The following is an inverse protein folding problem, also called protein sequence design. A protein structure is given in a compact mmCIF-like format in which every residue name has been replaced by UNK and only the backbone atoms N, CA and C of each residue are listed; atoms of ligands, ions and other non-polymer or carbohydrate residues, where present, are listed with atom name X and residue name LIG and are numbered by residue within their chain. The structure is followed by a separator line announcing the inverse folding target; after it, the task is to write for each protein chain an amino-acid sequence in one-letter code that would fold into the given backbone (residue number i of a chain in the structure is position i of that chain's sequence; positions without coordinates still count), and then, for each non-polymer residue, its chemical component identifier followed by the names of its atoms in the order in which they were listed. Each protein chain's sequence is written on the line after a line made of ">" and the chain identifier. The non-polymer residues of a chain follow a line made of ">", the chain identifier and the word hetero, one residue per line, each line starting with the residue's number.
data_IF_844035906447
#
_entry.id   IF_844035906447
#
_cell.length_a   1.000
_cell.length_b   1.000
_cell.length_c   1.000
_cell.angle_alpha   90.00
_cell.angle_beta   90.00
_cell.angle_gamma   90.00
#
_symmetry.space_group_name_H-M   'P 1'
#
loop_
_entity.id
_entity.type
_entity.pdbx_description
1 polymer ?
#
# COMPACT_ATOMS: atom_id res chain seq x y z
N UNK A 1 -8.54 -19.99 9.92
CA UNK A 1 -7.79 -20.37 8.71
C UNK A 1 -6.34 -21.12 9.49
N UNK A 2 -5.92 -21.58 8.44
CA UNK A 2 -4.69 -22.68 8.54
C UNK A 2 -3.44 -21.80 8.79
N UNK A 3 -2.44 -22.21 9.45
CA UNK A 3 -1.02 -21.54 9.38
C UNK A 3 -0.62 -20.51 7.96
N UNK A 4 -0.34 -21.87 7.11
CA UNK A 4 -0.04 -21.21 5.68
C UNK A 4 -0.74 -20.51 4.70
N UNK A 5 -2.31 -20.71 4.75
CA UNK A 5 -3.06 -19.51 4.61
C UNK A 5 -2.46 -17.96 5.00
N UNK A 6 -2.47 -18.03 6.37
CA UNK A 6 -2.08 -16.73 7.23
C UNK A 6 -0.79 -16.60 6.84
N UNK A 7 0.36 -16.97 6.53
CA UNK A 7 1.64 -17.18 6.03
C UNK A 7 1.71 -16.48 4.25
N UNK A 8 0.66 -16.88 3.64
CA UNK A 8 0.51 -16.44 2.25
C UNK A 8 -0.11 -15.41 1.93
N UNK A 9 -0.98 -15.19 2.54
CA UNK A 9 -1.74 -13.81 2.21
C UNK A 9 -1.58 -12.62 3.48
N UNK A 10 -1.05 -12.90 4.83
CA UNK A 10 -0.90 -12.17 5.79
C UNK A 10 0.54 -11.71 5.42
N UNK A 11 1.52 -12.02 4.75
CA UNK A 11 2.78 -12.40 5.04
C UNK A 11 3.35 -12.33 3.26
N UNK A 12 3.22 -13.19 2.62
CA UNK A 12 3.98 -13.31 1.54
C UNK A 12 3.52 -12.28 0.12
N UNK A 13 2.13 -12.54 0.66
CA UNK A 13 1.16 -11.66 -0.41
C UNK A 13 0.87 -10.06 0.41
N UNK A 14 0.92 -9.67 1.47
CA UNK A 14 0.69 -8.59 2.06
C UNK A 14 2.00 -7.64 2.34
N UNK A 15 2.84 -8.25 2.36
CA UNK A 15 4.35 -7.67 2.54
C UNK A 15 5.47 -8.10 1.73
N UNK A 16 5.69 -9.10 1.25
CA UNK A 16 7.24 -9.60 0.54
C UNK A 16 7.00 -9.44 -0.64
N UNK A 17 5.69 -9.24 -1.44
CA UNK A 17 5.35 -9.09 -2.65
C UNK A 17 5.34 -7.36 -3.15
N UNK A 18 4.46 -6.26 -2.22
CA UNK A 18 4.77 -5.07 -2.19
C UNK A 18 6.72 -4.76 -2.17
N UNK A 19 7.16 -5.20 -1.25
CA UNK A 19 8.29 -5.30 -0.71
C UNK A 19 9.28 -5.66 -1.74
N UNK A 20 9.38 -6.49 -2.73
CA UNK A 20 10.17 -7.51 -3.96
C UNK A 20 9.82 -5.74 -4.31
N UNK A 21 8.45 -5.50 -5.17
CA UNK A 21 8.50 -4.27 -6.02
C UNK A 21 8.95 -3.18 -5.79
N UNK A 22 9.42 -2.56 -4.67
CA UNK A 22 10.27 -1.41 -4.31
C UNK A 22 11.51 -1.94 -4.39
N UNK A 23 11.99 -3.15 -3.18
CA UNK A 23 13.24 -3.29 -3.54
C UNK A 23 14.04 -3.27 -5.11
N UNK A 24 13.00 -3.77 -5.92
CA UNK A 24 13.58 -4.03 -7.64
C UNK A 24 13.50 -2.71 -8.37
N UNK A 25 12.39 -1.84 -8.25
CA UNK A 25 12.05 -0.86 -8.78
C UNK A 25 13.40 0.29 -8.22
N UNK A 26 13.68 0.60 -6.88
CA UNK A 26 14.79 1.50 -6.24
C UNK A 26 16.21 1.19 -6.96
N UNK A 27 16.49 -0.69 -6.81
CA UNK A 27 17.44 -1.04 -7.30
C UNK A 27 17.59 -0.82 -9.08
N UNK A 28 16.58 -1.02 -9.88
CA UNK A 28 16.17 -0.46 -10.97
C UNK A 28 16.78 1.26 -11.06
N UNK A 29 16.23 2.17 -10.80
CA UNK A 29 16.98 3.63 -10.61
C UNK A 29 18.28 3.79 -10.27
N UNK A 30 19.01 2.88 -9.23
CA UNK A 30 20.17 3.11 -8.60
C UNK A 30 21.00 2.66 -9.63
N UNK A 31 20.74 1.28 -10.49
CA UNK A 31 21.74 0.55 -11.63
C UNK A 31 21.42 0.92 -12.86
N UNK A 32 20.30 1.31 -12.98
CA UNK A 32 19.64 1.84 -14.28
C UNK A 32 20.56 3.33 -14.84
N UNK A 33 20.40 4.45 -13.70
CA UNK A 33 20.95 5.97 -14.10
C UNK A 33 22.28 5.49 -14.35
N UNK A 34 23.59 4.28 -13.85
CA UNK A 34 24.44 4.34 -14.31
C UNK A 34 25.08 3.56 -15.70
N UNK A 35 23.38 2.77 -15.89
CA UNK A 35 24.37 2.16 -17.27
C UNK A 35 23.67 3.12 -17.93
N UNK A 36 22.78 3.80 -18.20
CA UNK A 36 21.85 4.47 -19.45
C UNK A 36 22.59 5.71 -19.50
N UNK A 37 23.84 6.20 -18.80
CA UNK A 37 24.77 6.87 -19.10
C UNK A 37 25.89 6.47 -19.93
N UNK A 38 25.74 5.07 -20.75
CA UNK A 38 26.94 4.13 -21.59
C UNK A 38 26.34 4.15 -22.89
N UNK A 39 25.63 4.97 -23.10
CA UNK A 39 24.67 5.11 -24.32
C UNK A 39 23.99 4.33 -25.32
N UNK A 40 23.71 2.89 -24.81
CA UNK A 40 22.75 1.92 -25.27
C UNK A 40 21.63 2.09 -24.07
N UNK A 41 20.54 2.32 -25.17
CA UNK A 41 19.13 2.14 -24.12
C UNK A 41 19.35 0.97 -24.14
N UNK A 42 19.44 0.02 -22.78
CA UNK A 42 19.03 -1.05 -22.72
C UNK A 42 17.13 -1.26 -22.39
N UNK A 43 16.81 -1.81 -23.19
CA UNK A 43 15.66 -2.41 -22.90
C UNK A 43 15.11 -2.80 -21.30
N UNK A 44 14.07 -3.24 -20.60
CA UNK A 44 13.24 -3.64 -19.56
C UNK A 44 13.92 -4.71 -19.30
N UNK A 45 13.64 -6.16 -20.60
CA UNK A 45 14.24 -7.37 -20.77
C UNK A 45 15.70 -7.09 -20.28
N UNK A 46 16.30 -6.60 -20.62
CA UNK A 46 18.42 -6.39 -20.90
C UNK A 46 18.62 -6.20 -19.62
N UNK A 47 17.79 -5.34 -18.81
CA UNK A 47 17.43 -4.92 -17.51
C UNK A 47 17.65 -5.99 -16.56
N UNK A 48 16.29 -6.98 -16.81
CA UNK A 48 15.99 -7.95 -16.41
C UNK A 48 17.00 -9.20 -16.17
N UNK A 49 17.61 -9.27 -17.45
CA UNK A 49 18.61 -10.21 -17.50
C UNK A 49 19.73 -9.84 -16.69
N UNK A 50 20.07 -8.94 -16.50
CA UNK A 50 21.49 -7.99 -15.76
C UNK A 50 20.94 -8.64 -14.44
N UNK A 51 19.93 -7.95 -14.08
CA UNK A 51 19.36 -7.96 -12.74
C UNK A 51 19.88 -9.36 -12.04
N UNK A 52 18.91 -10.32 -12.59
CA UNK A 52 18.67 -12.12 -12.64
C UNK A 52 19.75 -12.10 -12.74
N UNK A 53 21.09 -12.23 -13.24
CA UNK A 53 21.92 -12.25 -13.51
C UNK A 53 22.92 -12.09 -12.46
N UNK A 54 22.82 -10.81 -11.82
CA UNK A 54 23.56 -10.52 -10.49
C UNK A 54 23.39 -11.12 -9.62
N UNK A 55 21.98 -11.23 -9.54
CA UNK A 55 20.87 -11.71 -7.79
C UNK A 55 21.64 -13.23 -8.40
N UNK A 56 21.38 -14.10 -9.25
CA UNK A 56 21.58 -15.65 -9.39
C UNK A 56 23.00 -16.18 -9.14
N UNK A 57 23.93 -14.83 -9.17
CA UNK A 57 25.46 -15.40 -9.24
C UNK A 57 25.99 -15.31 -7.96
N UNK A 58 25.32 -14.48 -6.83
CA UNK A 58 25.69 -14.38 -5.52
C UNK A 58 25.02 -14.53 -4.63
N UNK A 59 24.79 -15.84 -3.69
CA UNK A 59 23.60 -15.99 -2.47
C UNK A 59 23.52 -15.00 -1.66
N UNK A 60 24.48 -14.30 -1.47
CA UNK A 60 24.68 -12.80 -0.49
C UNK A 60 23.95 -11.51 -1.37
N UNK A 61 23.61 -11.53 -2.71
CA UNK A 61 22.45 -10.60 -3.43
C UNK A 61 21.10 -10.96 -3.03
N UNK A 62 20.72 -12.70 -3.10
CA UNK A 62 19.78 -12.80 -3.35
C UNK A 62 18.82 -12.70 -1.69
N UNK A 63 19.69 -12.78 -1.01
CA UNK A 63 20.10 -13.15 0.78
C UNK A 63 19.66 -11.55 1.23
N UNK A 64 20.01 -9.99 0.43
CA UNK A 64 20.25 -8.78 0.88
C UNK A 64 19.12 -8.40 0.25
N UNK A 65 18.52 -9.17 -1.19
CA UNK A 65 17.58 -8.59 -1.34
C UNK A 65 16.49 -9.32 -0.94
N UNK A 66 16.05 -10.67 -0.78
CA UNK A 66 15.07 -11.06 0.09
C UNK A 66 14.77 -10.16 1.72
N UNK A 67 16.10 -9.74 2.30
CA UNK A 67 15.75 -8.63 3.35
C UNK A 67 15.31 -7.76 3.49
N UNK A 68 15.62 -6.71 2.33
CA UNK A 68 15.27 -5.81 1.36
C UNK A 68 13.98 -5.44 1.18
N UNK A 69 13.22 -6.78 0.53
CA UNK A 69 12.00 -6.47 0.31
C UNK A 69 10.87 -6.83 1.77
N UNK A 70 11.35 -7.94 2.50
CA UNK A 70 10.84 -8.08 3.58
C UNK A 70 10.88 -6.80 4.43
N UNK A 71 11.90 -5.98 4.90
CA UNK A 71 11.97 -4.34 5.63
C UNK A 71 11.06 -3.58 5.18
N UNK A 72 11.47 -3.79 3.06
CA UNK A 72 10.51 -2.56 2.87
C UNK A 72 8.74 -2.95 3.01
N UNK A 73 8.65 -4.19 2.58
CA UNK A 73 7.15 -4.64 3.52
C UNK A 73 6.79 -4.15 4.75
N UNK A 74 7.76 -4.50 4.98
CA UNK A 74 7.08 -4.08 6.86
C UNK A 74 7.07 -2.78 7.39
N UNK A 75 7.75 -1.52 6.26
CA UNK A 75 7.46 -0.31 6.48
C UNK A 75 6.37 0.12 5.80
N UNK A 76 6.36 -0.77 4.55
CA UNK A 76 4.78 -0.14 3.92
C UNK A 76 3.86 -0.35 4.89
N UNK A 77 3.61 -1.63 5.41
CA UNK A 77 2.82 -1.91 6.56
C UNK A 77 2.63 -1.50 7.38
N UNK A 78 3.78 -0.82 8.29
CA UNK A 78 3.08 -0.14 9.34
C UNK A 78 2.92 1.14 9.25
N UNK A 79 3.51 1.73 7.98
CA UNK A 79 3.33 2.85 7.58
C UNK A 79 1.73 3.35 7.36
N UNK A 80 1.01 2.36 6.78
CA UNK A 80 -0.27 2.11 5.97
C UNK A 80 -1.23 2.65 7.42
N UNK A 81 -0.61 1.48 8.39
CA UNK A 81 -1.72 1.44 9.93
C UNK A 81 -1.54 2.84 10.46
N UNK A 82 -0.25 3.41 10.46
CA UNK A 82 0.03 4.20 10.84
C UNK A 82 -1.16 5.45 10.62
N UNK A 83 -0.72 5.79 9.54
CA UNK A 83 -2.03 6.49 8.85
C UNK A 83 -3.56 6.09 8.83
N UNK A 84 -3.56 5.15 9.06
CA UNK A 84 -5.37 4.83 8.74
C UNK A 84 -5.76 5.10 10.75
N UNK A 85 -4.57 4.70 11.36
CA UNK A 85 -5.07 4.84 13.07
C UNK A 85 -5.06 6.77 12.64
N UNK A 86 -4.49 7.58 12.68
CA UNK A 86 -4.11 8.57 12.84
C UNK A 86 -5.67 9.87 11.97
N UNK A 87 -5.75 8.59 11.07
CA UNK A 87 -7.25 9.55 9.77
C UNK A 87 -8.04 9.29 10.89
N UNK A 88 -8.56 7.41 11.52
CA UNK A 88 -9.57 7.59 12.41
C UNK A 88 -9.40 7.98 13.26
N UNK A 89 -8.55 8.29 14.29
CA UNK A 89 -8.06 9.60 15.65
C UNK A 89 -9.30 10.64 15.03
N UNK A 90 -8.40 11.53 13.88
CA UNK A 90 -9.27 12.49 13.31
C UNK A 90 -10.71 12.64 12.81
N UNK A 91 -11.15 11.46 11.93
CA UNK A 91 -12.59 11.40 12.18
C UNK A 91 -13.26 11.39 14.00
N UNK A 92 -12.22 10.93 14.48
CA UNK A 92 -13.17 10.78 15.83
C UNK A 92 -13.45 12.16 16.76
N UNK A 93 -12.38 12.83 17.26
CA UNK A 93 -12.02 13.99 17.13
C UNK A 93 -12.74 14.85 16.86
N UNK A 94 -12.96 14.60 15.14
CA UNK A 94 -13.56 16.22 14.81
C UNK A 94 -15.62 15.60 14.66
N UNK A 95 -15.43 14.57 15.78
CA UNK A 95 -17.41 13.75 15.86
C UNK A 95 -17.83 13.61 14.52
N UNK A 96 -16.70 13.23 13.39
CA UNK A 96 -17.04 12.64 11.78
C UNK A 96 -17.38 11.05 12.07
N UNK A 97 -17.64 10.40 13.19
CA UNK A 97 -18.24 9.55 12.90
C UNK A 97 -17.86 8.08 12.28
N UNK A 98 -16.93 8.71 11.57
CA UNK A 98 -15.98 7.63 11.31
C UNK A 98 -15.51 7.87 9.98
N UNK A 99 -14.12 6.83 9.58
CA UNK A 99 -13.32 7.28 8.07
C UNK A 99 -13.79 7.64 6.79
N UNK A 100 -15.03 6.76 6.66
CA UNK A 100 -15.83 7.55 5.35
C UNK A 100 -16.56 8.60 5.53
N UNK A 101 -16.62 9.31 6.24
CA UNK A 101 -17.05 10.29 6.80
C UNK A 101 -16.43 12.12 6.34
N UNK A 102 -15.05 11.63 6.59
CA UNK A 102 -13.80 12.50 5.50
C UNK A 102 -13.74 13.26 4.33
N UNK A 103 -13.16 14.18 4.41
CA UNK A 103 -13.82 15.19 3.24
C UNK A 103 -13.34 14.42 2.08
N UNK A 104 -12.38 14.00 1.83
CA UNK A 104 -11.80 13.44 1.05
C UNK A 104 -12.35 12.20 0.43
N UNK A 105 -12.69 11.00 1.18
CA UNK A 105 -13.44 10.09 0.90
C UNK A 105 -15.02 10.41 0.26
N UNK A 106 -15.55 11.47 0.30
CA UNK A 106 -16.80 12.55 0.00
C UNK A 106 -16.44 12.90 -1.46
N UNK A 107 -15.08 12.91 -2.11
CA UNK A 107 -15.13 13.42 -3.70
C UNK A 107 -15.58 12.26 -4.56
N UNK A 108 -15.79 12.69 -5.59
CA UNK A 108 -16.00 12.01 -6.96
C UNK A 108 -14.86 10.76 -7.33
N UNK A 109 -14.90 9.42 -7.33
CA UNK A 109 -14.17 8.68 -7.61
C UNK A 109 -12.81 8.98 -8.91
N UNK A 110 -13.40 9.99 -10.03
CA UNK A 110 -12.22 10.27 -10.86
C UNK A 110 -11.50 11.15 -10.25
N UNK A 111 -12.01 12.21 -9.37
CA UNK A 111 -10.97 12.69 -8.62
C UNK A 111 -10.10 12.23 -7.89
N UNK A 112 -10.21 11.30 -7.11
CA UNK A 112 -9.75 10.66 -6.27
C UNK A 112 -8.40 9.79 -6.86
N UNK A 113 -9.21 9.19 -7.79
CA UNK A 113 -7.74 8.93 -8.96
C UNK A 113 -6.60 9.99 -9.48
N UNK A 114 -7.59 10.80 -10.06
CA UNK A 114 -6.43 11.82 -10.09
C UNK A 114 -5.80 12.79 -9.82
N UNK A 115 -6.38 13.23 -8.30
CA UNK A 115 -5.34 13.55 -7.27
C UNK A 115 -4.70 12.52 -6.10
N UNK A 116 -4.77 11.54 -6.77
CA UNK A 116 -4.06 10.54 -5.71
C UNK A 116 -2.93 10.91 -5.24
N UNK A 117 -1.65 11.43 -5.71
CA UNK A 117 -0.71 11.91 -5.46
C UNK A 117 -0.79 13.37 -4.12
N UNK A 118 -1.86 13.93 -4.58
CA UNK A 118 -2.01 15.01 -3.52
C UNK A 118 -2.75 13.91 -1.82
N UNK A 119 -3.29 13.46 -1.76
CA UNK A 119 -3.88 12.60 -1.07
C UNK A 119 -2.57 12.08 -0.24
N UNK A 120 -1.59 11.58 -1.00
CA UNK A 120 -0.80 10.35 -0.41
C UNK A 120 0.15 11.79 0.34
N UNK A 121 0.29 12.70 -0.69
CA UNK A 121 0.96 14.02 0.65
C UNK A 121 0.59 14.44 1.60
N UNK A 122 -0.83 14.70 1.38
CA UNK A 122 -1.49 14.76 2.76
C UNK A 122 -1.30 14.11 3.79
N UNK A 123 -1.42 12.57 3.72
CA UNK A 123 -1.39 11.27 4.38
C UNK A 123 0.23 11.16 4.97
N UNK A 124 0.90 11.37 4.46
CA UNK A 124 2.60 11.66 4.73
C UNK A 124 2.36 13.11 5.77
N UNK A 125 1.73 14.10 5.65
CA UNK A 125 1.98 15.69 6.21
C UNK A 125 1.65 15.35 7.33
N UNK A 126 0.29 14.37 7.57
CA UNK A 126 -0.45 14.12 8.82
C UNK A 126 0.27 13.42 9.98
N UNK A 127 0.79 12.77 9.24
CA UNK A 127 1.95 11.00 9.76
C UNK A 127 2.85 12.06 10.31
N UNK A 128 3.77 12.62 9.45
CA UNK A 128 5.13 13.26 9.74
C UNK A 128 4.74 14.32 10.84
N UNK A 129 4.10 15.49 10.46
CA UNK A 129 4.01 16.75 10.87
C UNK A 129 2.80 17.08 12.05
N UNK A 130 1.95 16.59 11.63
CA UNK A 130 0.59 16.52 12.86
C UNK A 130 0.93 15.34 13.57
N UNK A 131 1.39 14.53 13.85
CA UNK A 131 1.20 13.68 14.58
C UNK A 131 2.77 14.02 16.25
N UNK A 132 2.18 14.36 17.03
CA UNK A 132 3.11 14.77 18.33
C UNK A 132 3.99 13.48 18.53
N UNK A 133 3.23 12.30 18.64
CA UNK A 133 4.17 11.20 19.04
C UNK A 133 3.69 9.79 18.74
N UNK A 134 4.72 9.03 17.84
CA UNK A 134 3.66 7.70 17.54
C UNK A 134 3.02 6.78 18.40
N UNK A 135 3.71 6.66 19.69
CA UNK A 135 3.17 6.28 20.60
C UNK A 135 1.47 6.66 21.16
N UNK A 136 1.68 7.40 20.20
CA UNK A 136 0.16 7.96 20.92
C UNK A 136 -1.10 7.65 19.28
N UNK A 137 -0.48 6.94 18.33
CA UNK A 137 -0.97 6.39 17.22
C UNK A 137 -1.66 4.93 17.37
N UNK A 138 -2.43 4.59 18.05
CA UNK A 138 -2.64 2.71 18.86
C UNK A 138 -4.29 2.73 18.22
N UNK A 139 -4.26 1.90 16.80
CA UNK A 139 -5.34 1.18 16.83
C UNK A 139 -5.70 -0.03 17.25
N UNK A 140 -6.67 -0.12 18.45
CA UNK A 140 -6.79 -1.24 19.19
C UNK A 140 -7.53 -2.17 18.17
N UNK A 141 -6.60 -3.25 17.66
CA UNK A 141 -6.91 -4.05 16.40
C UNK A 141 -7.94 -5.19 17.39
N UNK A 142 -7.29 -4.98 18.94
CA UNK A 142 -8.71 -5.84 19.68
C UNK A 142 -10.30 -5.50 19.79
N UNK A 143 -10.57 -6.06 19.24
CA UNK A 143 -12.33 -5.59 19.41
C UNK A 143 -12.52 -6.58 20.58
N UNK A 144 -12.68 -5.95 21.71
CA UNK A 144 -12.66 -6.67 22.97
C UNK A 144 -13.57 -7.63 23.54
N UNK A 145 -14.83 -7.13 22.62
CA UNK A 145 -16.10 -7.67 22.49
C UNK A 145 -17.31 -8.26 21.50
N UNK A 146 -16.47 -9.27 21.00
CA UNK A 146 -17.42 -9.42 19.74
C UNK A 146 -18.50 -10.88 20.00
N UNK A 147 -19.73 -10.92 19.75
CA UNK A 147 -20.66 -11.66 20.28
C UNK A 147 -20.48 -13.20 19.61
N UNK A 148 -20.54 -14.05 20.68
CA UNK A 148 -19.79 -15.81 19.91
C UNK A 148 -20.41 -15.86 18.20
N UNK A 149 -21.75 -14.95 18.48
CA UNK A 149 -22.89 -15.77 17.02
C UNK A 149 -21.94 -14.92 15.68
N UNK A 150 -21.47 -13.86 16.25
CA UNK A 150 -20.45 -13.59 15.20
C UNK A 150 -19.31 -13.58 14.63
N UNK A 151 -18.74 -14.45 15.19
CA UNK A 151 -17.23 -14.93 15.34
C UNK A 151 -17.08 -15.70 13.68
N UNK A 152 -18.08 -16.46 12.94
CA UNK A 152 -17.87 -16.70 11.59
C UNK A 152 -17.85 -15.30 10.57
N UNK A 153 -18.53 -14.44 11.02
CA UNK A 153 -18.45 -13.21 9.96
C UNK A 153 -17.03 -12.13 10.41
N UNK A 154 -16.76 -12.35 11.73
CA UNK A 154 -15.21 -12.23 12.26
C UNK A 154 -14.28 -12.72 11.60
N UNK A 155 -14.32 -14.21 11.62
CA UNK A 155 -13.39 -14.93 11.20
C UNK A 155 -12.79 -14.64 9.48
N UNK A 156 -14.09 -14.49 8.57
CA UNK A 156 -14.11 -14.58 6.93
C UNK A 156 -13.49 -12.88 6.87
N UNK A 157 -13.36 -11.59 7.76
CA UNK A 157 -13.24 -10.58 7.62
C UNK A 157 -11.57 -10.70 7.86
N UNK A 158 -11.19 -11.45 8.66
CA UNK A 158 -9.86 -11.76 9.41
C UNK A 158 -9.17 -12.26 8.35
N UNK A 159 -9.92 -13.30 8.13
CA UNK A 159 -8.85 -14.49 7.63
C UNK A 159 -8.89 -14.21 6.37
N UNK A 160 -9.28 -13.38 5.34
CA UNK A 160 -9.50 -13.52 4.07
C UNK A 160 -9.60 -11.61 3.62
N UNK A 161 -10.35 -10.72 4.27
CA UNK A 161 -10.75 -9.72 3.84
C UNK A 161 -9.73 -8.53 4.37
N UNK A 162 -9.08 -9.41 5.47
CA UNK A 162 -8.04 -8.09 5.95
C UNK A 162 -6.62 -8.22 5.27
N UNK A 163 -5.86 -9.53 4.95
CA UNK A 163 -4.61 -9.24 4.18
C UNK A 163 -4.82 -9.50 2.58
N UNK A 164 -6.26 -8.84 2.14
CA UNK A 164 -6.18 -8.52 0.89
C UNK A 164 -6.50 -7.32 1.06
N UNK A 165 -7.34 -6.67 1.97
CA UNK A 165 -7.21 -5.28 1.82
C UNK A 165 -5.82 -4.49 2.05
N UNK A 166 -4.88 -5.59 2.65
CA UNK A 166 -3.07 -5.36 3.20
C UNK A 166 -2.49 -4.77 1.79
N UNK A 167 -3.17 -6.11 1.17
CA UNK A 167 -1.97 -6.22 0.15
C UNK A 167 -2.07 -5.41 -0.93
N UNK A 168 -3.56 -4.72 -0.85
CA UNK A 168 -3.91 -3.21 -1.92
C UNK A 168 -3.03 -2.26 -1.34
N UNK A 169 -3.38 -2.11 -0.58
CA UNK A 169 -2.76 -0.60 0.45
C UNK A 169 -1.04 -0.64 0.76
N UNK A 170 -0.82 -2.23 0.57
CA UNK A 170 1.11 -1.85 0.08
C UNK A 170 1.32 -2.20 -0.94
N UNK A 171 0.73 -2.38 -1.73
CA UNK A 171 0.90 -2.34 -3.37
C UNK A 171 0.90 -0.82 -3.69
N UNK A 172 -0.31 -0.69 -3.57
CA UNK A 172 -0.40 1.10 -3.85
C UNK A 172 0.92 2.26 -3.31
N UNK A 173 1.42 1.74 -2.47
CA UNK A 173 2.83 2.75 -1.83
C UNK A 173 3.72 1.98 -2.83
N UNK A 174 3.83 0.82 -2.93
CA UNK A 174 4.96 0.19 -3.65
C UNK A 174 5.35 0.22 -4.93
N UNK A 175 3.68 0.80 -5.56
CA UNK A 175 3.35 1.36 -7.22
C UNK A 175 4.41 2.93 -7.35
N UNK A 176 4.50 3.31 -6.64
CA UNK A 176 5.33 4.66 -6.41
C UNK A 176 6.78 4.87 -7.24
N UNK A 177 7.58 3.67 -6.34
CA UNK A 177 8.40 3.46 -7.19
C UNK A 177 9.03 2.81 -8.70
N UNK A 178 7.56 2.37 -8.85
CA UNK A 178 7.81 1.78 -10.29
C UNK A 178 7.27 2.79 -10.99
N UNK A 179 6.97 3.83 -10.82
CA UNK A 179 6.07 4.98 -11.41
C UNK A 179 7.25 6.03 -11.73
N UNK A 180 7.88 6.54 -10.55
CA UNK A 180 9.69 6.85 -10.55
C UNK A 180 10.52 6.52 -11.28
N UNK A 181 10.86 4.81 -11.39
CA UNK A 181 11.18 4.13 -12.42
C UNK A 181 10.90 4.55 -14.01
N UNK A 182 10.06 4.35 -13.80
CA UNK A 182 8.93 4.42 -15.46
C UNK A 182 9.56 5.96 -15.83
N UNK A 183 9.11 7.01 -15.08
CA UNK A 183 9.47 8.05 -15.59
C UNK A 183 10.86 8.79 -15.39
N UNK A 184 12.36 8.40 -14.69
CA UNK A 184 13.59 8.37 -15.10
C UNK A 184 14.03 7.23 -16.44
N UNK A 185 13.23 6.36 -16.68
CA UNK A 185 13.80 6.13 -17.88
C UNK A 185 12.52 6.32 -18.90
N UNK A 186 12.13 7.14 -19.26
CA UNK A 186 11.63 7.84 -20.08
C UNK A 186 12.31 9.46 -20.61
N UNK A 187 12.63 10.34 -19.54
CA UNK A 187 13.44 11.16 -19.22
C UNK A 187 14.81 11.16 -20.17
N UNK A 188 15.14 9.45 -19.80
CA UNK A 188 16.21 9.51 -20.80
C UNK A 188 16.40 8.98 -21.57
N UNK A 189 15.48 7.85 -22.27
CA UNK A 189 15.07 7.28 -23.57
C UNK A 189 14.24 8.54 -24.32
N UNK A 190 13.65 9.38 -23.86
CA UNK A 190 13.28 10.65 -24.63
C UNK A 190 11.69 10.52 -24.71
N UNK A 191 11.39 11.58 -24.84
CA UNK A 191 9.35 11.76 -24.93
C UNK A 191 9.26 11.54 -26.18
N UNK A 192 7.98 10.07 -26.08
CA UNK A 192 6.91 10.27 -27.27
C UNK A 192 5.64 9.80 -27.05
N UNK A 193 4.38 10.40 -27.81
CA UNK A 193 3.23 10.22 -27.57
C UNK A 193 2.56 9.28 -26.92
N UNK A 194 3.24 8.37 -27.76
CA UNK A 194 3.01 6.41 -26.99
C UNK A 194 3.42 6.25 -25.69
N UNK A 195 4.87 6.40 -25.27
CA UNK A 195 5.26 6.95 -24.13
C UNK A 195 4.29 7.62 -23.11
N UNK A 196 4.13 8.62 -23.64
CA UNK A 196 3.38 9.76 -22.51
C UNK A 196 1.99 9.00 -22.44
N UNK A 197 1.23 8.47 -23.02
CA UNK A 197 -0.28 7.86 -23.06
C UNK A 197 0.37 6.45 -22.02
N UNK A 198 1.22 5.83 -21.98
CA UNK A 198 1.60 4.91 -20.92
C UNK A 198 1.83 5.16 -19.61
N UNK A 199 2.30 6.31 -19.77
CA UNK A 199 2.11 6.86 -18.47
C UNK A 199 1.15 7.55 -17.85
N UNK A 200 0.41 7.79 -18.23
CA UNK A 200 -1.07 8.17 -18.47
C UNK A 200 -1.77 7.14 -17.68
N UNK A 201 -1.50 6.08 -18.41
CA UNK A 201 -2.35 4.83 -18.05
C UNK A 201 -1.73 4.11 -16.68
N UNK A 202 -0.64 4.19 -16.49
CA UNK A 202 0.38 3.68 -15.19
C UNK A 202 -0.62 4.49 -14.18
N UNK A 203 0.05 5.62 -14.42
CA UNK A 203 -0.27 6.97 -13.10
C UNK A 203 -1.87 6.74 -12.63
N UNK A 204 -2.90 6.29 -13.92
CA UNK A 204 -4.35 6.06 -13.95
C UNK A 204 -4.60 4.87 -13.11
N UNK A 205 -3.74 3.63 -13.07
CA UNK A 205 -4.05 2.56 -12.82
C UNK A 205 -3.36 2.47 -11.30
N UNK A 206 -2.43 3.51 -10.87
CA UNK A 206 -1.87 3.33 -9.84
C UNK A 206 -2.83 4.33 -8.79
N UNK A 207 -3.73 5.45 -9.02
CA UNK A 207 -4.96 6.26 -8.93
C UNK A 207 -6.31 5.28 -8.65
N UNK A 208 -6.40 4.44 -9.63
CA UNK A 208 -7.53 3.20 -9.37
C UNK A 208 -7.16 2.27 -8.69
N UNK A 209 -6.07 1.52 -8.04
CA UNK A 209 -5.88 0.92 -7.11
C UNK A 209 -5.88 1.44 -5.55
N UNK A 210 -5.44 2.67 -5.69
CA UNK A 210 -5.15 3.84 -4.25
C UNK A 210 -6.93 3.59 -3.67
N UNK A 211 -7.75 4.29 -4.86
CA UNK A 211 -9.30 4.27 -4.45
C UNK A 211 -9.72 2.88 -4.03
N UNK A 212 -9.79 1.83 -4.54
CA UNK A 212 -9.60 0.86 -4.41
C UNK A 212 -9.44 0.47 -2.82
N UNK A 213 -8.25 0.25 -2.76
CA UNK A 213 -7.53 -0.16 -1.21
C UNK A 213 -8.28 0.59 -0.91
N UNK A 214 -8.07 2.04 -0.51
CA UNK A 214 -9.10 2.55 0.47
C UNK A 214 -10.48 2.40 0.85
N UNK A 215 -11.01 2.16 -0.40
CA UNK A 215 -12.06 1.57 -0.15
C UNK A 215 -12.72 0.59 0.33
N UNK A 216 -11.49 -0.57 -0.07
CA UNK A 216 -11.76 -2.01 0.69
C UNK A 216 -11.34 -1.88 2.50
N UNK A 217 -10.50 -0.64 2.93
CA UNK A 217 -10.40 -0.64 4.19
C UNK A 217 -11.39 0.12 4.70
N UNK A 218 -11.99 0.87 4.46
CA UNK A 218 -13.26 2.03 5.01
C UNK A 218 -14.48 1.10 5.16
N UNK A 219 -14.49 -0.19 4.66
CA UNK A 219 -15.39 -0.86 4.49
C UNK A 219 -15.17 -1.79 5.58
N UNK A 220 -13.89 -2.58 5.45
CA UNK A 220 -13.47 -3.02 6.56
C UNK A 220 -13.94 -2.96 7.68
N UNK A 221 -13.68 -1.29 8.53
CA UNK A 221 -13.58 -0.62 9.46
C UNK A 221 -14.96 -0.64 9.88
N UNK A 222 -15.65 -0.24 8.66
CA UNK A 222 -17.50 -0.54 8.71
C UNK A 222 -17.76 -1.23 9.24
N UNK A 223 -17.78 -2.43 8.64
CA UNK A 223 -18.42 -3.84 8.98
C UNK A 223 -17.86 -4.34 10.52
N UNK A 224 -16.26 -3.92 10.67
CA UNK A 224 -16.08 -4.17 12.41
C UNK A 224 -16.66 -2.98 13.50
N UNK A 225 -16.96 -1.94 13.09
CA UNK A 225 -17.86 -1.22 13.83
C UNK A 225 -19.54 -1.51 13.80
N UNK A 226 -20.10 -2.06 12.80
CA UNK A 226 -21.53 -2.29 12.80
C UNK A 226 -21.48 -3.41 13.45
N UNK A 227 -20.19 -4.58 13.62
CA UNK A 227 -20.69 -5.86 14.31
C UNK A 227 -20.35 -5.14 16.19
N UNK A 228 -19.75 -4.25 16.40
CA UNK A 228 -19.81 -3.82 17.40
C UNK A 228 -21.29 -2.68 17.77
N UNK A 229 -21.71 -2.34 17.20
CA UNK A 229 -23.04 -0.98 17.55
C UNK A 229 -23.85 -1.67 17.66
N UNK A 230 -24.47 -2.96 16.82
CA UNK A 230 -25.82 -3.45 16.98
C UNK A 230 -25.52 -4.25 18.31
N UNK A 231 -24.71 -4.39 19.49
CA UNK A 231 -25.04 -4.68 20.52
C UNK A 231 -25.44 -3.43 21.82
N UNK A 232 -25.69 -2.07 21.08
CA UNK A 232 -25.52 -0.84 21.82
C UNK A 232 -27.35 -0.70 21.66
N UNK A 233 -27.81 -1.13 20.35
CA UNK A 233 -29.43 -1.17 19.85
C UNK A 233 -30.56 -1.95 20.61
N UNK A 234 -29.83 -3.38 21.13
CA UNK A 234 -30.23 -4.59 21.53
C UNK A 234 -30.77 -4.64 22.81
N UNK A 235 -29.29 -3.85 24.09
CA UNK A 235 -29.61 -3.38 25.32
C UNK A 235 -30.56 -2.02 25.86
N UNK A 236 -31.45 -1.34 24.71
CA UNK A 236 -32.35 -0.56 25.22
C UNK A 236 -33.63 -1.40 25.03
#
# INVERSE_FOLDING_TARGET
>A
MNFWSRFVFGFILAQVIPGVLCTFFLFFISVGGKIISTSKVMGFTDYLAIYAERIARVPVWLGSFFVGAVCFGIVLHWFNWMVLARLEQQAESNKQGGLENLPWHKRPPIIQVFLWPVDLLREWWILFFQTPNFESIIRRENLIRVPPEKFTQLSWIEDFYLPFAQFLCNLNIALIPVLVSVIVVFNFAGFTIRRGLFLLMVYAMIGLTRVLARQQLISLVRAERDLIEEKKKVAK
#
